data_IF_339979398780
#
_entry.id   IF_339979398780
#
_cell.length_a   1.000
_cell.length_b   1.000
_cell.length_c   1.000
_cell.angle_alpha   90.00
_cell.angle_beta   90.00
_cell.angle_gamma   90.00
#
_symmetry.space_group_name_H-M   'P 1'
#
loop_
_entity.id
_entity.type
_entity.pdbx_description
1 polymer ?
#
# COMPACT_ATOMS: atom_id res chain seq x y z
N UNK A 1 26.33 101.15 -20.59
CA UNK A 1 25.36 100.40 -21.75
C UNK A 1 24.09 100.68 -21.46
N UNK A 2 23.65 102.06 -22.13
CA UNK A 2 22.17 102.06 -22.02
C UNK A 2 21.27 101.46 -22.41
N UNK A 3 20.43 100.71 -21.75
CA UNK A 3 19.21 99.75 -22.65
C UNK A 3 18.04 100.95 -22.97
N UNK A 4 17.83 100.24 -24.13
CA UNK A 4 16.46 101.03 -24.90
C UNK A 4 15.12 100.55 -24.40
N UNK A 5 14.33 101.44 -24.52
CA UNK A 5 12.74 100.74 -23.31
C UNK A 5 12.63 99.49 -23.88
N UNK A 6 12.34 99.60 -25.65
CA UNK A 6 11.78 98.25 -25.85
C UNK A 6 12.97 96.60 -25.68
N UNK A 7 13.90 96.67 -25.56
CA UNK A 7 14.77 95.66 -24.75
C UNK A 7 14.63 95.35 -23.30
N UNK A 8 14.33 96.50 -22.69
CA UNK A 8 14.22 96.25 -20.87
C UNK A 8 12.33 95.50 -20.85
N UNK A 9 11.33 95.90 -21.96
CA UNK A 9 10.49 95.23 -21.62
C UNK A 9 10.62 93.79 -22.15
N UNK A 10 10.83 93.26 -23.43
CA UNK A 10 11.20 91.90 -23.90
C UNK A 10 12.14 91.59 -22.76
N UNK A 11 13.04 91.63 -22.16
CA UNK A 11 13.37 90.97 -20.62
C UNK A 11 12.71 90.43 -19.56
N UNK A 12 12.27 91.39 -19.46
CA UNK A 12 10.97 91.40 -18.86
C UNK A 12 10.04 90.66 -18.88
N UNK A 13 9.09 90.21 -19.72
CA UNK A 13 7.76 89.59 -20.45
C UNK A 13 9.22 88.19 -20.52
N UNK A 14 10.09 87.87 -20.78
CA UNK A 14 10.83 86.51 -20.94
C UNK A 14 11.44 86.24 -19.39
N UNK A 15 11.62 86.88 -18.62
CA UNK A 15 11.98 86.46 -16.84
C UNK A 15 10.31 86.20 -16.46
N UNK A 16 9.13 86.88 -16.71
CA UNK A 16 8.16 86.19 -16.08
C UNK A 16 7.93 85.06 -16.87
N UNK A 17 8.02 84.78 -18.38
CA UNK A 17 7.70 83.55 -18.58
C UNK A 17 8.31 82.53 -18.52
N UNK A 18 10.04 82.67 -18.30
CA UNK A 18 11.02 81.73 -17.83
C UNK A 18 10.64 81.69 -16.66
N UNK A 19 9.99 82.09 -15.24
CA UNK A 19 9.57 82.25 -13.96
C UNK A 19 8.28 81.73 -13.85
N UNK A 20 7.61 81.71 -14.52
CA UNK A 20 6.02 81.04 -14.88
C UNK A 20 6.63 79.61 -15.10
N UNK A 21 7.42 79.23 -16.07
CA UNK A 21 7.72 77.97 -16.66
C UNK A 21 8.24 77.12 -15.49
N UNK A 22 9.48 77.86 -14.83
CA UNK A 22 10.00 76.78 -14.01
C UNK A 22 9.02 76.53 -12.51
N UNK A 23 8.21 77.55 -12.23
CA UNK A 23 7.23 77.18 -11.56
C UNK A 23 6.19 75.89 -11.83
N UNK A 24 5.93 76.18 -12.83
CA UNK A 24 4.91 75.17 -13.67
C UNK A 24 5.52 73.62 -13.38
N UNK A 25 6.73 73.89 -14.13
CA UNK A 25 7.68 72.57 -14.45
C UNK A 25 8.32 72.08 -12.87
N UNK A 26 7.91 72.74 -11.97
CA UNK A 26 8.21 72.03 -10.40
C UNK A 26 7.62 71.46 -9.73
N UNK A 27 6.22 72.24 -9.60
CA UNK A 27 5.30 71.52 -9.53
C UNK A 27 4.74 70.55 -9.94
N UNK A 28 4.86 70.47 -11.54
CA UNK A 28 4.32 68.64 -12.28
C UNK A 28 5.34 68.02 -11.77
N UNK A 29 7.05 68.10 -11.29
CA UNK A 29 7.77 66.84 -11.09
C UNK A 29 7.81 66.77 -9.46
N UNK A 30 7.15 67.70 -8.99
CA UNK A 30 7.19 67.10 -7.43
C UNK A 30 6.12 66.60 -7.56
N UNK A 31 4.90 66.89 -8.33
CA UNK A 31 3.55 65.41 -8.37
C UNK A 31 3.66 64.47 -9.30
N UNK A 32 5.02 64.76 -10.11
CA UNK A 32 5.38 62.71 -10.43
C UNK A 32 5.88 62.20 -9.39
N UNK A 33 7.30 63.09 -9.08
CA UNK A 33 7.57 62.35 -7.47
C UNK A 33 6.49 61.83 -6.60
N UNK A 34 5.45 62.09 -6.27
CA UNK A 34 4.42 61.44 -5.38
C UNK A 34 3.85 60.70 -5.88
N UNK A 35 3.49 60.60 -6.90
CA UNK A 35 2.41 59.32 -8.42
C UNK A 35 3.63 58.44 -7.85
N UNK A 36 4.87 58.55 -8.54
CA UNK A 36 5.50 57.61 -8.54
C UNK A 36 5.86 56.91 -6.93
N UNK A 37 6.42 57.11 -6.17
CA UNK A 37 6.04 56.90 -4.86
C UNK A 37 4.97 56.06 -4.47
N UNK A 38 4.12 56.66 -4.89
CA UNK A 38 2.21 56.24 -4.40
C UNK A 38 2.15 54.66 -5.11
N UNK A 39 2.68 54.83 -6.66
CA UNK A 39 2.79 53.83 -7.64
C UNK A 39 3.85 52.24 -7.08
N UNK A 40 4.79 52.48 -6.38
CA UNK A 40 5.84 51.74 -6.01
C UNK A 40 5.30 51.01 -4.93
N UNK A 41 5.03 51.84 -3.39
CA UNK A 41 4.06 51.36 -2.44
C UNK A 41 2.68 50.75 -2.89
N UNK A 42 1.56 50.81 -3.76
CA UNK A 42 0.85 50.32 -4.26
C UNK A 42 1.69 48.77 -5.33
N UNK A 43 2.21 48.73 -6.11
CA UNK A 43 3.59 47.80 -6.38
C UNK A 43 3.81 46.85 -5.14
N UNK A 44 4.24 47.40 -4.31
CA UNK A 44 4.59 46.36 -3.35
C UNK A 44 3.96 45.88 -2.68
N UNK A 45 2.55 46.45 -2.33
CA UNK A 45 1.06 45.59 -1.78
C UNK A 45 0.49 45.16 -2.43
N UNK A 46 0.47 45.01 -3.76
CA UNK A 46 -0.37 44.15 -5.22
C UNK A 46 0.79 42.45 -5.27
N UNK A 47 2.08 43.41 -5.11
CA UNK A 47 2.85 42.20 -4.92
C UNK A 47 2.95 40.90 -3.88
N UNK A 48 3.23 41.65 -2.86
CA UNK A 48 2.60 40.47 -1.63
C UNK A 48 1.11 40.14 -1.38
N UNK A 49 0.39 40.59 -2.01
CA UNK A 49 -1.02 39.87 -2.02
C UNK A 49 -0.91 39.15 -2.89
N UNK A 50 -0.64 39.22 -3.89
CA UNK A 50 -0.58 38.38 -5.32
C UNK A 50 0.47 36.98 -4.49
N UNK A 51 1.44 37.39 -3.67
CA UNK A 51 2.24 36.19 -3.83
C UNK A 51 1.56 35.39 -2.66
N UNK A 52 0.85 36.21 -1.74
CA UNK A 52 0.59 35.89 -0.30
C UNK A 52 -0.63 34.48 -0.90
N UNK A 53 -1.82 35.23 -1.56
CA UNK A 53 -2.88 34.36 -2.14
C UNK A 53 -2.61 33.08 -3.06
N UNK A 54 -1.34 33.37 -3.94
CA UNK A 54 -0.76 32.17 -4.81
C UNK A 54 -0.69 31.40 -3.77
N UNK A 55 -0.02 31.82 -2.89
CA UNK A 55 0.77 30.91 -2.15
C UNK A 55 -0.79 29.84 -1.00
N UNK A 56 -1.12 30.72 -1.12
CA UNK A 56 -2.41 29.63 -0.02
C UNK A 56 -3.19 29.13 -0.85
N UNK A 57 -3.57 29.32 -1.88
CA UNK A 57 -4.07 28.54 -3.13
C UNK A 57 -3.49 27.48 -3.57
N UNK A 58 -2.13 27.30 -3.93
CA UNK A 58 -0.89 26.07 -3.88
C UNK A 58 -1.01 25.42 -3.01
N UNK A 59 -0.85 25.72 -1.26
CA UNK A 59 -1.05 25.44 -0.24
C UNK A 59 -1.95 24.28 -0.18
N UNK A 60 -3.58 24.80 -0.47
CA UNK A 60 -4.58 24.51 -0.08
C UNK A 60 -4.81 22.98 -1.53
N UNK A 61 -4.12 23.33 -2.40
CA UNK A 61 -4.32 22.44 -3.68
C UNK A 61 -3.21 21.31 -3.31
N UNK A 62 -2.27 21.49 -2.76
CA UNK A 62 -1.25 20.32 -2.44
C UNK A 62 -1.73 19.33 -1.21
N UNK A 63 -2.64 20.45 -0.45
CA UNK A 63 -3.22 19.35 0.48
C UNK A 63 -4.33 19.03 0.37
N UNK A 64 -5.17 19.21 -0.92
CA UNK A 64 -6.11 18.76 -0.70
C UNK A 64 -5.72 17.52 -1.90
N UNK A 65 -4.69 17.43 -2.59
CA UNK A 65 -4.30 16.75 -3.57
C UNK A 65 -3.60 14.92 -2.64
N UNK A 66 -2.84 15.65 -1.64
CA UNK A 66 -1.96 14.72 -0.67
C UNK A 66 -3.36 13.86 -0.20
N UNK A 67 -4.34 14.56 0.45
CA UNK A 67 -5.57 14.06 0.97
C UNK A 67 -6.27 13.32 0.23
N UNK A 68 -6.89 13.81 -1.11
CA UNK A 68 -7.44 12.57 -2.50
C UNK A 68 -6.62 11.90 -2.34
N UNK A 69 -5.20 11.45 -2.66
CA UNK A 69 -4.59 10.83 -2.41
C UNK A 69 -4.50 9.69 -1.92
N UNK A 70 -4.26 10.17 -0.36
CA UNK A 70 -4.30 9.42 0.97
C UNK A 70 -5.43 8.29 0.82
N UNK A 71 -6.83 9.07 0.66
CA UNK A 71 -8.10 8.16 0.60
C UNK A 71 -7.73 7.62 -0.47
N UNK A 72 -7.59 7.77 -1.81
CA UNK A 72 -7.43 6.77 -3.09
C UNK A 72 -6.79 5.47 -2.68
N UNK A 73 -5.73 5.65 -2.00
CA UNK A 73 -4.43 4.54 -1.46
C UNK A 73 -5.17 3.96 -0.69
N UNK A 74 -5.91 4.44 0.43
CA UNK A 74 -6.86 3.60 1.81
C UNK A 74 -7.75 2.82 1.04
N UNK A 75 -8.68 3.66 0.05
CA UNK A 75 -9.48 2.84 -0.58
C UNK A 75 -9.27 1.71 -1.34
N UNK A 76 -8.05 1.84 -2.09
CA UNK A 76 -7.71 0.30 -2.58
C UNK A 76 -6.84 -0.59 -1.50
N UNK A 77 -6.29 -0.42 -0.48
CA UNK A 77 -5.27 -1.34 0.58
C UNK A 77 -7.15 -2.42 0.92
N UNK A 78 -8.70 -1.17 1.08
CA UNK A 78 -9.44 -1.84 1.78
C UNK A 78 -9.95 -2.86 0.59
N UNK A 79 -10.11 -2.74 -0.38
CA UNK A 79 -10.45 -3.43 -1.44
C UNK A 79 -9.92 -4.33 -1.84
N UNK A 80 -8.39 -4.42 -1.58
CA UNK A 80 -7.42 -5.60 -2.01
C UNK A 80 -7.37 -6.68 -0.83
N UNK A 81 -8.27 -5.62 1.02
CA UNK A 81 -7.91 -6.71 2.10
C UNK A 81 -9.08 -7.12 1.74
N UNK A 82 -10.40 -6.77 1.38
CA UNK A 82 -11.80 -7.24 1.44
C UNK A 82 -11.66 -8.32 0.62
N UNK A 83 -10.98 -8.45 -0.64
CA UNK A 83 -10.74 -9.48 -1.42
C UNK A 83 -10.52 -10.75 -0.64
N UNK A 84 -9.26 -10.34 -0.17
CA UNK A 84 -7.85 -11.50 0.52
C UNK A 84 -9.25 -12.26 1.65
N UNK A 85 -9.61 -11.41 2.06
CA UNK A 85 -10.76 -12.06 3.44
C UNK A 85 -12.04 -12.77 2.23
N UNK A 86 -12.69 -12.45 1.52
CA UNK A 86 -13.54 -13.15 0.58
C UNK A 86 -12.78 -14.73 0.20
N UNK A 87 -11.68 -14.75 -0.19
CA UNK A 87 -10.86 -15.71 -0.76
C UNK A 87 -10.84 -16.39 0.48
N UNK A 88 -10.35 -16.24 1.60
CA UNK A 88 -10.09 -16.94 3.06
C UNK A 88 -11.00 -17.72 3.22
N UNK A 89 -12.26 -16.64 3.17
CA UNK A 89 -13.65 -17.39 3.16
C UNK A 89 -14.13 -18.43 2.52
N UNK A 90 -14.06 -18.09 1.49
CA UNK A 90 -14.18 -19.18 0.31
C UNK A 90 -13.57 -20.84 1.10
N UNK A 91 -11.95 -20.68 0.91
CA UNK A 91 -11.09 -21.52 1.48
C UNK A 91 -11.65 -22.23 2.78
N UNK A 92 -12.22 -21.64 3.41
CA UNK A 92 -12.62 -21.81 5.11
C UNK A 92 -13.84 -22.70 4.76
N UNK A 93 -14.80 -22.37 3.98
CA UNK A 93 -15.96 -23.20 3.84
C UNK A 93 -15.63 -24.16 3.08
N UNK A 94 -14.84 -24.54 1.76
CA UNK A 94 -14.89 -25.63 0.84
C UNK A 94 -13.98 -26.34 1.97
N UNK A 95 -13.02 -26.33 2.61
CA UNK A 95 -12.04 -26.89 3.73
C UNK A 95 -13.16 -27.70 4.85
N UNK A 96 -14.20 -26.81 5.84
CA UNK A 96 -15.10 -27.21 6.19
C UNK A 96 -16.17 -28.36 5.49
N UNK A 97 -16.18 -27.88 4.39
CA UNK A 97 -17.22 -28.80 3.21
C UNK A 97 -16.17 -30.43 3.19
N UNK A 98 -15.07 -30.12 3.14
CA UNK A 98 -14.70 -31.47 2.62
C UNK A 98 -14.20 -32.10 4.24
N UNK A 99 -13.97 -31.34 5.47
CA UNK A 99 -13.38 -32.12 6.53
C UNK A 99 -14.85 -32.07 7.05
N UNK A 100 -16.12 -32.08 7.21
CA UNK A 100 -17.51 -32.38 7.34
C UNK A 100 -18.15 -33.29 7.15
N UNK A 101 -17.46 -33.46 5.56
CA UNK A 101 -18.50 -34.59 4.71
C UNK A 101 -17.24 -35.69 3.97
N UNK A 102 -16.16 -36.61 4.79
CA UNK A 102 -15.55 -36.99 4.41
C UNK A 102 -15.89 -38.36 3.45
N UNK A 103 -17.38 -38.65 3.26
CA UNK A 103 -17.68 -39.83 2.39
C UNK A 103 -17.98 -39.04 0.99
N UNK A 104 -17.98 -37.62 0.92
CA UNK A 104 -18.02 -37.10 -0.62
C UNK A 104 -16.71 -37.38 -0.87
N UNK A 105 -15.83 -37.50 -0.76
CA UNK A 105 -14.37 -37.40 -1.29
C UNK A 105 -13.45 -38.83 -1.07
N UNK A 106 -12.36 -38.80 -2.02
CA UNK A 106 -11.65 -39.96 -1.99
C UNK A 106 -10.42 -39.60 -1.51
N UNK A 107 -9.61 -40.21 -0.23
CA UNK A 107 -8.40 -39.86 -0.09
C UNK A 107 -7.27 -39.73 -1.09
N UNK A 108 -6.75 -38.55 -1.31
CA UNK A 108 -5.48 -38.14 -2.18
C UNK A 108 -4.13 -37.84 -1.61
N UNK A 109 -3.04 -38.00 -2.12
CA UNK A 109 -1.65 -38.28 -2.09
C UNK A 109 -1.63 -36.73 -2.28
N UNK A 110 -1.05 -36.25 -1.91
CA UNK A 110 0.24 -34.61 -2.15
C UNK A 110 1.38 -34.81 -2.67
N UNK A 111 2.28 -34.14 -3.34
CA UNK A 111 3.57 -33.95 -2.91
C UNK A 111 4.21 -33.74 -1.77
N UNK A 112 5.23 -34.27 -1.02
CA UNK A 112 6.05 -33.48 0.22
C UNK A 112 7.31 -33.31 -0.51
N UNK A 113 7.72 -31.69 0.07
CA UNK A 113 8.99 -31.31 -0.78
C UNK A 113 10.39 -31.81 -0.06
N UNK A 114 10.14 -32.50 0.58
CA UNK A 114 10.91 -33.42 1.46
C UNK A 114 11.88 -34.35 0.58
N UNK A 115 11.14 -34.71 -0.26
CA UNK A 115 11.11 -36.17 -1.09
C UNK A 115 11.34 -35.73 -2.44
N UNK A 116 10.97 -34.78 -3.03
CA UNK A 116 10.04 -34.59 -4.49
C UNK A 116 10.16 -32.89 -4.59
N UNK A 117 10.75 -32.68 -5.85
CA UNK A 117 10.65 -31.33 -6.20
C UNK A 117 9.22 -30.71 -6.20
N UNK A 118 8.96 -29.35 -5.19
CA UNK A 118 7.69 -28.76 -6.06
C UNK A 118 7.55 -27.34 -6.75
N UNK A 119 6.94 -27.55 -7.64
CA UNK A 119 6.83 -26.15 -8.09
C UNK A 119 5.83 -24.74 -8.26
N UNK A 120 6.16 -23.92 -8.39
CA UNK A 120 4.75 -22.33 -8.43
C UNK A 120 3.61 -23.42 -8.46
N UNK A 121 2.46 -22.46 -7.56
CA UNK A 121 1.28 -22.82 -7.50
C UNK A 121 0.94 -24.66 -7.03
N UNK A 122 1.94 -25.57 -7.41
CA UNK A 122 1.82 -26.63 -6.75
C UNK A 122 1.30 -27.11 -5.35
N UNK A 123 -0.04 -27.41 -4.84
CA UNK A 123 0.03 -27.46 -3.94
C UNK A 123 0.45 -29.28 -3.25
N UNK A 124 1.35 -29.00 -2.24
CA UNK A 124 2.33 -29.57 -1.69
C UNK A 124 1.69 -29.94 0.03
N UNK A 125 2.41 -30.69 0.66
CA UNK A 125 2.00 -31.28 2.07
C UNK A 125 3.39 -31.15 3.38
N UNK A 126 3.27 -30.65 4.31
CA UNK A 126 4.23 -31.13 5.54
C UNK A 126 3.95 -31.17 6.25
N UNK A 127 4.42 -31.67 7.44
CA UNK A 127 4.43 -31.94 8.68
C UNK A 127 5.05 -31.35 9.93
N UNK A 128 4.47 -31.42 10.96
CA UNK A 128 4.82 -30.52 12.02
C UNK A 128 5.32 -31.60 12.80
N UNK A 129 7.04 -31.41 13.66
CA UNK A 129 7.83 -31.92 14.27
C UNK A 129 7.23 -33.20 15.10
N UNK A 130 6.01 -33.07 15.95
CA UNK A 130 5.71 -34.36 16.32
C UNK A 130 5.31 -35.19 15.53
N UNK A 131 3.96 -34.89 14.45
CA UNK A 131 3.55 -36.12 13.16
C UNK A 131 4.92 -36.82 12.69
N UNK A 132 6.10 -35.69 12.71
CA UNK A 132 7.07 -36.25 11.83
C UNK A 132 8.33 -37.54 13.27
N UNK A 133 8.08 -37.03 14.49
CA UNK A 133 8.77 -37.99 14.88
C UNK A 133 7.95 -39.26 15.43
N UNK A 134 6.39 -39.29 15.41
CA UNK A 134 5.22 -40.56 16.04
C UNK A 134 5.12 -41.22 14.75
N UNK A 135 5.43 -40.58 13.46
CA UNK A 135 4.55 -41.01 11.94
C UNK A 135 3.08 -41.16 11.97
N UNK A 136 2.77 -41.62 10.98
CA UNK A 136 1.47 -41.12 10.50
C UNK A 136 0.85 -42.29 11.18
N UNK A 137 -0.29 -42.05 11.78
CA UNK A 137 -1.54 -42.87 12.44
C UNK A 137 -2.30 -43.06 10.55
N UNK A 138 -2.93 -44.53 10.74
CA UNK A 138 -3.81 -44.73 9.78
C UNK A 138 -4.74 -43.50 9.18
N UNK A 139 -5.51 -43.05 11.12
CA UNK A 139 -6.79 -42.23 10.54
C UNK A 139 -6.16 -41.04 10.44
N UNK A 140 -4.84 -40.91 10.63
CA UNK A 140 -4.14 -39.67 10.57
C UNK A 140 -3.80 -39.48 8.92
N UNK A 141 -3.54 -40.57 8.06
CA UNK A 141 -3.85 -40.74 7.10
C UNK A 141 -4.57 -40.43 5.95
N UNK A 142 -5.64 -41.20 6.25
CA UNK A 142 -6.75 -40.90 5.74
C UNK A 142 -7.38 -39.34 6.06
N UNK A 143 -7.70 -38.95 7.44
CA UNK A 143 -7.88 -37.04 6.76
C UNK A 143 -7.08 -36.65 6.46
N UNK A 144 -5.96 -36.52 6.43
CA UNK A 144 -4.91 -35.84 5.49
C UNK A 144 -5.09 -36.23 3.52
N UNK A 145 -5.55 -37.32 3.56
CA UNK A 145 -5.72 -38.17 2.33
C UNK A 145 -7.21 -37.27 2.01
N UNK A 146 -8.29 -36.71 2.86
CA UNK A 146 -9.07 -36.42 2.48
C UNK A 146 -8.78 -34.87 2.48
N UNK A 147 -8.45 -34.11 3.28
CA UNK A 147 -7.86 -33.03 3.42
C UNK A 147 -7.70 -32.45 2.03
N UNK A 148 -6.61 -32.99 1.84
CA UNK A 148 -5.70 -32.96 0.32
C UNK A 148 -6.86 -32.90 -0.64
N UNK A 149 -7.86 -32.56 -0.58
CA UNK A 149 -8.85 -32.34 -2.16
C UNK A 149 -8.92 -30.74 -2.39
N UNK A 150 -8.92 -30.41 -1.01
CA UNK A 150 -8.51 -28.54 -0.62
C UNK A 150 -7.37 -28.09 -1.98
N UNK A 151 -6.57 -29.27 -2.50
CA UNK A 151 -6.01 -28.73 -3.55
C UNK A 151 -6.31 -28.46 -4.96
N UNK A 152 -7.55 -28.37 -5.19
CA UNK A 152 -8.07 -28.17 -6.09
C UNK A 152 -8.99 -26.55 -6.23
N UNK A 153 -8.94 -26.19 -5.10
CA UNK A 153 -8.83 -24.77 -4.60
C UNK A 153 -7.82 -23.33 -4.51
N UNK A 154 -6.73 -24.92 -3.58
CA UNK A 154 -5.43 -23.72 -3.40
C UNK A 154 -4.80 -23.67 -4.88
N UNK A 155 -4.89 -24.67 -5.78
CA UNK A 155 -3.86 -24.34 -6.82
C UNK A 155 -4.09 -23.25 -7.57
N UNK A 156 -5.73 -23.08 -7.96
CA UNK A 156 -5.86 -21.69 -9.11
C UNK A 156 -5.86 -20.55 -8.19
N UNK A 157 -6.21 -20.60 -7.18
CA UNK A 157 -6.52 -19.55 -5.76
C UNK A 157 -4.76 -18.87 -6.00
N UNK A 158 -3.69 -19.69 -5.65
CA UNK A 158 -2.18 -19.51 -5.74
C UNK A 158 -2.08 -18.90 -7.04
N UNK A 159 -2.41 -19.01 -8.19
CA UNK A 159 -2.40 -18.90 -9.82
C UNK A 159 -2.77 -17.60 -9.62
N UNK A 160 -3.87 -16.89 -8.75
CA UNK A 160 -4.34 -15.83 -9.12
C UNK A 160 -3.27 -14.62 -7.87
N UNK A 161 -2.39 -15.07 -7.41
CA UNK A 161 -1.26 -14.28 -6.98
C UNK A 161 0.42 -14.61 -7.62
N UNK A 162 0.01 -14.88 -8.83
CA UNK A 162 1.68 -15.13 -9.83
C UNK A 162 2.63 -14.13 -9.44
N UNK A 163 2.12 -13.19 -9.66
CA UNK A 163 3.19 -11.96 -9.38
C UNK A 163 3.31 -11.22 -8.02
N UNK A 164 2.99 -12.23 -6.97
CA UNK A 164 3.15 -11.76 -5.25
C UNK A 164 4.20 -12.88 -4.99
N UNK A 165 5.11 -12.83 -3.97
CA UNK A 165 5.47 -13.34 -3.40
C UNK A 165 4.29 -13.89 -1.98
N UNK A 166 4.07 -15.12 -2.28
CA UNK A 166 3.13 -15.32 -1.72
C UNK A 166 2.68 -16.95 -1.16
N UNK A 167 1.71 -17.34 -0.55
CA UNK A 167 1.20 -18.81 -0.22
C UNK A 167 -0.04 -18.67 0.44
N UNK A 168 -0.88 -19.89 -0.37
CA UNK A 168 -2.32 -20.09 0.25
C UNK A 168 -1.83 -21.38 0.96
N UNK A 169 -2.38 -21.64 2.18
CA UNK A 169 -2.90 -22.51 2.65
C UNK A 169 -3.63 -23.14 3.92
N UNK A 170 -3.87 -24.49 4.13
CA UNK A 170 -4.15 -24.58 5.77
C UNK A 170 -3.62 -25.32 6.61
N UNK A 171 -3.82 -24.95 7.44
CA UNK A 171 -3.13 -25.89 8.69
C UNK A 171 -4.16 -26.71 9.45
N UNK A 172 -3.53 -27.85 10.47
CA UNK A 172 -4.96 -28.47 11.24
C UNK A 172 -4.31 -28.58 12.82
N UNK A 173 -5.08 -28.71 13.32
CA UNK A 173 -4.62 -28.76 14.64
C UNK A 173 -3.78 -30.18 15.31
N UNK A 174 -3.67 -31.28 13.93
CA UNK A 174 -3.27 -32.56 14.04
C UNK A 174 -1.66 -32.58 13.16
N UNK A 175 -1.17 -30.76 13.21
CA UNK A 175 0.13 -31.25 12.96
C UNK A 175 0.61 -31.16 11.51
N UNK A 176 -0.49 -30.94 10.21
CA UNK A 176 -0.21 -31.50 9.00
C UNK A 176 -0.25 -30.35 8.41
N UNK A 177 0.11 -29.28 7.26
CA UNK A 177 0.25 -28.56 6.79
C UNK A 177 -0.16 -28.62 5.08
N UNK A 178 -1.01 -27.78 4.26
CA UNK A 178 -1.12 -27.95 3.16
C UNK A 178 -0.98 -26.49 2.54
N UNK A 179 -0.24 -26.41 1.52
CA UNK A 179 -0.04 -25.14 1.10
C UNK A 179 0.53 -25.15 -0.47
N UNK A 180 0.08 -24.05 -1.19
CA UNK A 180 0.42 -23.96 -2.25
C UNK A 180 1.36 -22.33 -1.91
N UNK A 181 2.68 -22.43 -3.09
CA UNK A 181 3.24 -21.09 -2.55
C UNK A 181 4.04 -20.58 -4.32
N UNK A 182 3.92 -19.11 -4.50
CA UNK A 182 4.30 -18.16 -5.22
C UNK A 182 5.85 -17.70 -4.62
N UNK A 183 6.50 -17.75 -5.85
CA UNK A 183 8.06 -17.24 -5.76
C UNK A 183 7.98 -16.44 -7.44
N UNK A 184 7.34 -15.48 -7.51
CA UNK A 184 7.22 -15.05 -8.98
C UNK A 184 8.82 -14.69 -9.56
N UNK A 185 10.11 -15.06 -9.17
CA UNK A 185 11.25 -14.68 -9.90
C UNK A 185 11.98 -16.40 -9.71
N UNK A 186 11.05 -17.23 -9.78
CA UNK A 186 11.39 -18.83 -9.42
C UNK A 186 10.88 -19.84 -10.79
N UNK A 187 11.35 -20.05 -11.88
CA UNK A 187 11.23 -21.25 -12.69
C UNK A 187 11.20 -22.25 -12.54
N UNK A 188 11.90 -22.61 -11.68
CA UNK A 188 12.33 -24.04 -10.85
C UNK A 188 11.81 -24.60 -9.74
N UNK A 189 12.61 -25.61 -9.26
CA UNK A 189 11.69 -25.88 -7.96
C UNK A 189 11.52 -24.83 -7.10
N UNK A 190 10.70 -24.87 -6.25
CA UNK A 190 10.86 -24.05 -5.01
C UNK A 190 11.92 -24.54 -4.37
N UNK A 191 12.77 -23.45 -3.68
CA UNK A 191 13.93 -23.37 -2.81
C UNK A 191 13.54 -23.81 -0.97
N UNK A 192 12.85 -25.32 -1.12
CA UNK A 192 13.12 -25.54 0.06
C UNK A 192 14.59 -25.91 0.47
N UNK A 193 15.05 -25.34 0.94
CA UNK A 193 16.72 -25.84 1.39
C UNK A 193 16.45 -25.56 3.09
N UNK A 194 16.20 -25.28 3.67
CA UNK A 194 16.11 -24.90 5.00
C UNK A 194 15.57 -26.16 6.03
N UNK A 195 16.16 -26.72 7.01
CA UNK A 195 15.51 -27.64 8.09
C UNK A 195 14.57 -26.83 8.92
N UNK A 196 14.21 -25.60 8.77
CA UNK A 196 13.53 -24.75 9.67
C UNK A 196 12.30 -24.89 8.98
N UNK A 197 12.09 -25.10 7.34
CA UNK A 197 10.50 -25.17 7.09
C UNK A 197 10.10 -26.53 6.75
N UNK A 198 11.09 -27.49 7.28
CA UNK A 198 10.68 -29.14 7.82
C UNK A 198 10.43 -29.22 9.40
N UNK A 199 10.64 -27.94 9.65
CA UNK A 199 10.44 -28.10 11.35
C UNK A 199 9.27 -27.27 11.37
N UNK A 200 8.79 -26.51 10.49
CA UNK A 200 7.06 -25.99 10.26
C UNK A 200 5.98 -26.36 10.95
N UNK A 201 5.64 -26.31 11.99
CA UNK A 201 4.62 -25.96 12.83
C UNK A 201 2.93 -25.07 12.48
N UNK A 202 2.17 -25.32 11.85
CA UNK A 202 1.23 -24.57 11.38
C UNK A 202 0.44 -23.80 13.22
N UNK A 203 0.27 -24.78 14.00
CA UNK A 203 -0.41 -24.27 15.58
C UNK A 203 0.28 -23.48 16.45
N UNK A 204 1.76 -22.92 16.10
CA UNK A 204 2.59 -22.07 17.00
C UNK A 204 2.40 -20.71 15.57
N UNK A 205 1.81 -20.85 14.95
CA UNK A 205 2.11 -19.49 14.01
C UNK A 205 0.94 -18.32 14.40
N UNK A 206 1.37 -17.26 13.90
CA UNK A 206 0.65 -16.33 14.40
C UNK A 206 -1.24 -16.27 13.81
N UNK A 207 -0.98 -16.53 12.31
CA UNK A 207 -1.75 -16.54 11.86
C UNK A 207 -2.69 -17.53 12.21
N UNK A 208 -2.61 -18.88 12.61
CA UNK A 208 -3.45 -19.96 13.23
C UNK A 208 -4.08 -19.81 14.62
N UNK A 209 -3.14 -19.22 15.29
CA UNK A 209 -3.12 -18.68 16.88
C UNK A 209 -4.52 -17.72 16.64
N UNK A 210 -4.43 -16.63 15.73
CA UNK A 210 -5.18 -15.32 15.47
C UNK A 210 -6.79 -15.78 14.94
N UNK A 211 -6.95 -16.66 14.10
CA UNK A 211 -8.14 -17.53 13.41
C UNK A 211 -8.04 -18.26 14.44
N UNK A 212 -8.12 -19.15 15.60
CA UNK A 212 -8.71 -19.50 16.53
C UNK A 212 -9.29 -19.03 17.27
N UNK A 213 -8.16 -17.22 18.04
CA UNK A 213 -8.91 -16.71 19.00
C UNK A 213 -10.00 -15.52 18.42
N UNK A 214 -10.43 -14.75 16.95
CA UNK A 214 -10.99 -14.39 16.80
C UNK A 214 -12.48 -15.31 16.12
N UNK A 215 -11.79 -16.79 15.95
CA UNK A 215 -13.23 -17.45 15.91
C UNK A 215 -13.66 -16.94 13.97
N UNK A 216 -12.82 -15.93 13.53
CA UNK A 216 -13.35 -15.45 12.26
C UNK A 216 -12.25 -14.77 11.50
N UNK A 217 -12.54 -14.59 10.43
CA UNK A 217 -11.81 -14.30 9.25
C UNK A 217 -10.89 -12.61 9.43
N UNK A 218 -9.12 -13.21 9.97
CA UNK A 218 -8.92 -12.12 10.56
C UNK A 218 -7.47 -12.10 10.06
N UNK A 219 -6.83 -10.66 9.82
CA UNK A 219 -5.36 -10.39 9.38
C UNK A 219 -4.36 -10.64 10.73
N UNK A 220 -3.30 -11.65 10.61
CA UNK A 220 -2.58 -11.73 11.53
C UNK A 220 -1.57 -10.03 11.93
N UNK A 221 -0.67 -10.02 13.48
CA UNK A 221 0.20 -8.86 13.39
C UNK A 221 1.32 -9.72 12.11
N UNK A 222 2.16 -8.79 12.28
CA UNK A 222 3.34 -8.88 11.09
C UNK A 222 4.58 -10.05 11.51
N UNK A 223 4.49 -10.65 10.87
CA UNK A 223 5.88 -12.50 11.74
C UNK A 223 6.87 -12.54 10.71
N UNK A 224 7.97 -13.26 10.83
CA UNK A 224 8.92 -13.80 10.44
C UNK A 224 8.08 -14.69 9.09
N UNK A 225 8.74 -14.84 7.71
CA UNK A 225 8.59 -15.37 6.83
C UNK A 225 9.95 -16.74 7.12
N UNK A 226 9.54 -18.23 7.75
CA UNK A 226 10.07 -18.57 8.04
C UNK A 226 11.54 -19.17 6.86
N UNK A 227 11.57 -19.47 5.91
CA UNK A 227 12.53 -20.04 4.85
C UNK A 227 13.31 -18.75 4.45
N UNK A 228 12.53 -17.34 4.68
CA UNK A 228 13.77 -15.95 4.40
C UNK A 228 13.36 -15.35 5.47
N UNK A 229 14.31 -14.87 6.15
CA UNK A 229 14.31 -14.28 7.65
C UNK A 229 14.21 -12.54 7.41
N UNK A 230 14.48 -12.77 6.27
CA UNK A 230 14.35 -10.93 5.81
C UNK A 230 12.78 -10.39 5.29
N UNK A 231 12.14 -11.40 4.97
CA UNK A 231 10.23 -11.08 5.06
C UNK A 231 9.47 -11.05 6.21
N UNK A 232 9.07 -9.63 6.16
CA UNK A 232 7.94 -10.12 7.28
C UNK A 232 6.48 -10.45 6.38
N UNK A 233 5.52 -10.98 6.91
CA UNK A 233 4.62 -11.60 6.26
C UNK A 233 3.46 -11.36 7.26
N UNK A 234 2.44 -10.87 6.68
CA UNK A 234 0.48 -10.80 7.18
C UNK A 234 -0.31 -11.78 6.55
N UNK A 235 -0.79 -12.35 7.20
CA UNK A 235 -1.69 -13.38 7.05
C UNK A 235 -3.32 -13.41 7.18
N UNK A 236 -4.21 -13.55 6.11
CA UNK A 236 -5.33 -13.58 6.43
C UNK A 236 -5.92 -14.97 6.66
N UNK A 237 -6.55 -15.32 7.60
CA UNK A 237 -6.65 -16.85 7.64
C UNK A 237 -8.62 -16.63 8.99
N UNK A 238 -8.88 -17.90 8.53
CA UNK A 238 -10.49 -17.63 9.19
C UNK A 238 -10.14 -19.76 9.95
N UNK A 239 -10.79 -20.03 10.34
CA UNK A 239 -10.89 -21.27 11.30
C UNK A 239 -12.12 -22.27 9.75
N UNK A 240 -11.96 -23.58 9.91
CA UNK A 240 -12.56 -24.36 9.49
C UNK A 240 -12.80 -25.80 10.14
N UNK A 241 -14.24 -26.25 10.54
CA UNK A 241 -14.31 -26.66 11.30
C UNK A 241 -14.61 -28.70 10.40
N UNK A 242 -14.04 -29.50 11.38
CA UNK A 242 -14.64 -30.78 11.41
C UNK A 242 -15.55 -31.41 11.65
N UNK A 243 -16.54 -32.38 11.50
CA UNK A 243 -17.85 -32.98 12.19
C UNK A 243 -17.79 -32.75 13.77
N UNK A 244 -17.00 -32.94 14.28
CA UNK A 244 -16.93 -32.19 15.97
C UNK A 244 -17.05 -30.88 16.07
N UNK A 245 -17.30 -30.02 14.75
CA UNK A 245 -17.00 -28.61 15.32
C UNK A 245 -15.31 -28.18 15.08
#
# INVERSE_FOLDING_TARGET
>A
MKWNIQKRLLVLVLAAGILSFLTLSGLSFYGLLTVRNEMEEMGDDLSKAGANFTESLVTYQLKKTLEDLAKARAEFIDRETETIRSDVKILSRTMTQIASHPEDYKPVKLINPQFEPVYNTQTYLTYGPDVKRDGLTPELEYEIGIASNIRTSLTPLAGTFIDYKSSCYVGSKDGWFICSSVFPDNNGPLPFEESEFFDYDPRERPWYKAAIATNAPVFSDLYAHVNISKYQLIGCSAPYYDASG
#
